data_IF_657678030414
#
_entry.id   IF_657678030414
#
_cell.length_a   1.000
_cell.length_b   1.000
_cell.length_c   1.000
_cell.angle_alpha   90.00
_cell.angle_beta   90.00
_cell.angle_gamma   90.00
#
_symmetry.space_group_name_H-M   'P 1'
#
loop_
_entity.id
_entity.type
_entity.pdbx_description
1 polymer ?
#
# COMPACT_ATOMS: atom_id res chain seq x y z
N UNK A 1 24.76 18.41 3.93
CA UNK A 1 24.36 19.88 3.20
C UNK A 1 23.77 21.03 4.23
N UNK A 2 24.90 22.42 3.78
CA UNK A 2 24.03 23.36 4.69
C UNK A 2 22.38 23.90 4.61
N UNK A 3 22.08 23.74 5.12
CA UNK A 3 20.18 24.54 4.65
C UNK A 3 20.57 26.00 4.92
N UNK A 4 19.96 26.77 4.32
CA UNK A 4 19.27 28.04 4.50
C UNK A 4 18.77 28.30 5.71
N UNK A 5 19.63 28.95 6.39
CA UNK A 5 19.92 29.26 7.93
C UNK A 5 19.85 28.32 9.14
N UNK A 6 21.00 27.63 8.65
CA UNK A 6 21.50 26.68 9.84
C UNK A 6 22.10 27.36 11.09
N UNK A 7 22.95 28.48 11.06
CA UNK A 7 23.57 29.60 11.59
C UNK A 7 22.32 29.64 12.80
N UNK A 8 20.93 30.05 12.45
CA UNK A 8 19.98 29.99 13.54
C UNK A 8 19.45 28.96 14.47
N UNK A 9 20.01 27.69 14.03
CA UNK A 9 19.86 26.23 14.47
C UNK A 9 20.47 26.00 15.50
N UNK A 10 21.62 26.52 15.47
CA UNK A 10 22.91 25.84 15.84
C UNK A 10 22.78 26.39 17.31
N UNK A 11 22.25 27.44 18.51
CA UNK A 11 21.73 27.13 19.77
C UNK A 11 20.62 26.33 19.91
N UNK A 12 20.27 25.96 19.16
CA UNK A 12 18.72 24.78 19.63
C UNK A 12 19.61 23.55 19.43
N UNK A 13 20.27 23.34 18.14
CA UNK A 13 20.77 21.90 18.38
C UNK A 13 21.81 22.07 19.85
N UNK A 14 22.39 23.33 20.14
CA UNK A 14 23.05 22.75 20.94
C UNK A 14 22.65 22.60 22.80
N UNK A 15 21.82 23.47 22.81
CA UNK A 15 20.27 22.64 24.09
C UNK A 15 20.01 21.58 23.89
N UNK A 16 19.82 21.04 22.16
CA UNK A 16 19.24 19.38 22.88
C UNK A 16 20.18 18.63 23.28
N UNK A 17 21.60 18.71 22.65
CA UNK A 17 22.59 17.96 23.11
C UNK A 17 23.26 18.31 24.31
N UNK A 18 23.02 19.41 25.40
CA UNK A 18 22.85 19.59 26.16
C UNK A 18 21.83 18.88 27.12
N UNK A 19 20.42 18.49 26.76
CA UNK A 19 19.50 18.10 27.93
C UNK A 19 19.23 16.45 27.50
N UNK A 20 19.57 16.72 25.89
CA UNK A 20 19.37 14.86 25.50
C UNK A 20 19.93 14.02 25.11
N UNK A 21 20.29 12.66 26.04
CA UNK A 21 20.61 12.14 24.92
C UNK A 21 20.51 11.70 23.55
N UNK A 22 21.80 11.91 22.47
CA UNK A 22 21.24 11.15 21.49
C UNK A 22 21.70 9.85 21.06
N UNK A 23 20.81 9.50 21.35
CA UNK A 23 21.12 7.64 20.48
C UNK A 23 20.86 7.38 19.00
N UNK A 24 22.22 7.20 18.74
CA UNK A 24 21.98 7.18 16.98
C UNK A 24 21.84 5.36 16.84
N UNK A 25 20.54 5.57 16.56
CA UNK A 25 19.81 4.11 16.32
C UNK A 25 20.41 3.35 14.53
N UNK A 26 21.70 3.36 14.47
CA UNK A 26 22.24 2.29 13.37
C UNK A 26 22.07 1.18 12.75
N UNK A 27 20.98 0.89 12.28
CA UNK A 27 20.77 0.00 11.52
C UNK A 27 21.16 -0.68 10.24
N UNK A 28 22.37 -1.28 9.99
CA UNK A 28 22.95 -1.13 8.45
C UNK A 28 21.68 -1.74 7.53
N UNK A 29 20.56 -2.34 7.72
CA UNK A 29 19.82 -2.50 6.62
C UNK A 29 18.07 -2.42 7.58
N UNK A 30 17.24 -1.94 6.66
CA UNK A 30 16.16 -1.57 6.98
C UNK A 30 15.34 -3.18 6.67
N UNK A 31 14.88 -3.33 8.43
CA UNK A 31 14.52 -5.00 8.35
C UNK A 31 13.05 -5.24 7.31
N UNK A 32 12.19 -4.19 7.19
CA UNK A 32 11.09 -4.25 6.22
C UNK A 32 11.43 -3.93 4.68
N UNK A 33 12.48 -3.25 4.12
CA UNK A 33 13.08 -3.27 2.88
C UNK A 33 13.96 -4.71 2.60
N UNK A 34 14.24 -5.68 3.19
CA UNK A 34 14.58 -6.60 3.02
C UNK A 34 13.76 -7.95 2.91
N UNK A 35 12.39 -7.89 3.49
CA UNK A 35 11.53 -8.69 3.22
C UNK A 35 10.51 -7.72 2.34
N UNK A 36 10.57 -6.98 1.67
CA UNK A 36 9.72 -6.36 0.40
C UNK A 36 10.58 -6.58 -0.44
N UNK A 37 12.04 -6.69 -0.69
CA UNK A 37 12.82 -6.56 -1.12
C UNK A 37 13.05 -8.09 -2.56
N UNK A 38 12.37 -9.16 -1.16
CA UNK A 38 12.73 -11.24 -1.53
C UNK A 38 11.01 -11.43 -1.95
N UNK A 39 10.00 -10.15 -1.73
CA UNK A 39 8.75 -10.63 -2.15
C UNK A 39 8.54 -10.67 -3.64
N UNK A 40 7.89 -11.46 -4.10
CA UNK A 40 7.25 -11.01 -5.46
C UNK A 40 6.24 -10.02 -5.24
N UNK A 41 6.47 -9.10 -6.13
CA UNK A 41 5.49 -7.72 -6.03
C UNK A 41 4.00 -8.21 -6.91
N UNK A 42 4.18 -8.92 -7.39
CA UNK A 42 3.20 -9.42 -8.22
C UNK A 42 2.31 -10.71 -8.28
N UNK A 43 1.82 -11.12 -8.13
CA UNK A 43 1.30 -12.67 -7.45
C UNK A 43 0.14 -13.10 -8.80
N UNK A 44 0.13 -14.34 -9.67
CA UNK A 44 -0.91 -14.43 -10.48
C UNK A 44 -0.34 -15.96 -10.44
N UNK A 45 -1.86 -16.43 -10.70
CA UNK A 45 -3.36 -15.73 -10.99
C UNK A 45 -3.79 -15.30 -9.32
N UNK A 46 -4.65 -14.98 -9.29
CA UNK A 46 -5.25 -14.21 -8.46
C UNK A 46 -6.18 -15.27 -7.58
N UNK A 47 -5.48 -16.41 -6.69
CA UNK A 47 -6.21 -17.60 -6.26
C UNK A 47 -6.03 -17.21 -4.89
N UNK A 48 -6.63 -18.57 -4.37
CA UNK A 48 -6.11 -18.91 -2.87
C UNK A 48 -4.72 -18.88 -2.44
N UNK A 49 -3.79 -19.10 -3.19
CA UNK A 49 -2.39 -19.05 -2.58
C UNK A 49 -1.84 -17.69 -2.91
N UNK A 50 -2.19 -16.66 -3.61
CA UNK A 50 -1.97 -15.71 -4.00
C UNK A 50 -2.58 -14.71 -2.63
N UNK A 51 -3.13 -14.97 -1.99
CA UNK A 51 -4.28 -14.51 -0.88
C UNK A 51 -3.43 -14.33 0.00
N UNK A 52 -3.07 -15.71 0.38
CA UNK A 52 -2.74 -16.78 1.55
C UNK A 52 -1.03 -15.87 1.38
N UNK A 53 -0.28 -15.95 0.63
CA UNK A 53 1.13 -14.83 0.21
C UNK A 53 0.84 -13.35 0.87
N UNK A 54 -0.13 -13.13 -0.09
CA UNK A 54 -0.15 -10.99 0.63
C UNK A 54 -0.44 -11.08 1.81
N UNK A 55 -1.56 -12.37 2.41
CA UNK A 55 -1.54 -12.19 3.56
C UNK A 55 -0.71 -12.56 4.91
N UNK A 56 0.16 -13.44 4.60
CA UNK A 56 1.85 -13.81 4.88
C UNK A 56 2.86 -12.58 4.96
N UNK A 57 2.93 -11.71 3.71
CA UNK A 57 3.56 -11.08 3.63
C UNK A 57 3.06 -9.35 4.59
N UNK A 58 1.63 -9.63 4.28
CA UNK A 58 0.80 -8.00 5.34
C UNK A 58 1.58 -8.83 7.17
N UNK A 59 1.01 -10.10 7.55
CA UNK A 59 1.86 -10.40 8.57
C UNK A 59 3.46 -10.41 9.42
N UNK A 60 4.29 -10.38 8.20
CA UNK A 60 5.63 -10.26 8.07
C UNK A 60 6.15 -8.95 8.16
N UNK A 61 5.05 -7.79 7.94
CA UNK A 61 5.64 -6.78 7.54
C UNK A 61 5.04 -5.59 9.53
N UNK A 62 4.39 -6.89 9.73
CA UNK A 62 3.56 -6.11 11.72
C UNK A 62 1.92 -6.25 11.13
N UNK A 63 1.35 -6.33 10.47
CA UNK A 63 0.36 -6.74 10.07
C UNK A 63 -0.50 -7.35 11.19
N UNK A 64 -1.49 -7.86 11.82
CA UNK A 64 -2.61 -9.02 12.53
C UNK A 64 -2.89 -9.79 11.07
N UNK A 65 -2.67 -11.26 11.59
CA UNK A 65 -3.56 -12.51 10.50
C UNK A 65 -4.94 -11.96 9.90
N UNK A 66 -5.27 -11.62 8.90
CA UNK A 66 -6.12 -11.55 8.53
C UNK A 66 -6.90 -12.98 8.21
N UNK A 67 -7.83 -13.29 9.05
CA UNK A 67 -8.73 -14.12 9.26
C UNK A 67 -9.40 -14.30 7.52
N UNK A 68 -8.86 -15.97 7.42
CA UNK A 68 -9.43 -16.06 6.34
C UNK A 68 -11.14 -15.87 6.29
N UNK A 69 -11.13 -15.21 5.33
CA UNK A 69 -12.57 -14.41 4.92
C UNK A 69 -13.41 -15.30 3.34
N UNK A 70 -12.75 -16.33 2.78
CA UNK A 70 -12.68 -16.97 1.72
C UNK A 70 -13.66 -18.55 1.75
N UNK A 71 -14.28 -18.53 2.94
CA UNK A 71 -15.13 -19.83 2.87
C UNK A 71 -16.88 -19.60 3.74
N UNK A 72 -17.49 -19.04 3.35
CA UNK A 72 -19.00 -18.86 3.37
C UNK A 72 -19.39 -20.05 4.47
N UNK A 73 -19.42 -19.90 5.82
CA UNK A 73 -20.21 -20.29 6.90
C UNK A 73 -19.35 -19.38 8.14
N UNK A 74 -20.19 -18.90 8.77
CA UNK A 74 -21.07 -18.51 10.22
C UNK A 74 -19.23 -18.79 11.19
N UNK A 75 -19.03 -17.30 11.61
CA UNK A 75 -18.58 -17.13 12.99
C UNK A 75 -17.22 -16.40 12.73
N UNK A 76 -16.81 -15.04 13.60
CA UNK A 76 -16.09 -13.93 13.20
C UNK A 76 -15.76 -13.74 12.58
N UNK A 77 -16.17 -13.03 11.32
CA UNK A 77 -15.63 -11.65 10.78
C UNK A 77 -15.66 -10.60 11.26
N UNK A 78 -14.41 -10.04 11.41
CA UNK A 78 -14.61 -8.73 12.18
C UNK A 78 -15.41 -7.84 11.11
N UNK A 79 -16.20 -6.96 12.19
CA UNK A 79 -16.60 -5.87 11.26
C UNK A 79 -15.82 -5.46 10.02
N UNK A 80 -16.32 -5.06 9.21
CA UNK A 80 -15.89 -4.70 7.77
C UNK A 80 -15.00 -3.09 7.93
N UNK A 81 -13.81 -2.89 7.99
CA UNK A 81 -13.11 -1.85 8.35
C UNK A 81 -13.00 -0.84 7.12
N UNK A 82 -13.07 0.30 7.35
CA UNK A 82 -13.66 1.59 6.69
C UNK A 82 -12.47 2.35 7.04
N UNK A 83 -11.89 3.33 5.66
CA UNK A 83 -10.97 4.13 5.98
C UNK A 83 -11.78 5.32 5.06
N UNK A 84 -11.84 6.74 5.70
CA UNK A 84 -11.85 7.99 4.75
C UNK A 84 -11.58 8.44 4.35
N UNK A 85 -11.08 9.16 3.44
CA UNK A 85 -10.19 9.51 2.61
C UNK A 85 -11.23 10.78 2.05
N UNK A 86 -10.74 12.03 2.03
CA UNK A 86 -10.79 13.26 1.02
C UNK A 86 -13.07 13.05 1.26
N UNK A 87 -13.41 12.53 2.49
CA UNK A 87 -14.99 12.64 2.36
C UNK A 87 -15.65 10.97 1.90
N UNK A 88 -14.67 10.38 1.57
CA UNK A 88 -15.19 9.29 0.73
C UNK A 88 -14.60 7.68 1.67
N UNK A 89 -15.89 7.16 1.98
CA UNK A 89 -15.50 5.58 2.42
C UNK A 89 -15.11 4.69 1.76
N UNK A 90 -13.81 3.98 1.99
CA UNK A 90 -13.09 2.99 0.89
C UNK A 90 -13.18 2.23 2.05
N UNK A 91 -13.31 0.86 2.03
CA UNK A 91 -13.43 -0.16 2.39
C UNK A 91 -12.52 -1.23 2.22
N UNK A 92 -11.52 -1.34 3.55
CA UNK A 92 -10.30 -2.01 3.82
C UNK A 92 -10.34 -3.74 3.84
N UNK A 93 -9.46 -4.72 3.42
CA UNK A 93 -9.41 -6.06 4.06
C UNK A 93 -8.86 -5.85 5.13
N UNK A 94 -7.72 -5.09 5.38
CA UNK A 94 -6.81 -5.18 6.97
C UNK A 94 -6.03 -3.81 6.68
N UNK A 95 -5.42 -3.05 7.63
CA UNK A 95 -4.98 -1.81 8.08
C UNK A 95 -4.01 -2.37 9.16
N UNK A 96 -2.59 -1.79 8.82
CA UNK A 96 -1.46 -1.77 10.00
C UNK A 96 -0.79 -0.40 10.15
N UNK A 97 -0.44 0.11 10.78
CA UNK A 97 0.67 1.08 10.63
C UNK A 97 1.66 1.58 9.81
N UNK A 98 0.88 1.81 9.16
CA UNK A 98 1.94 2.01 7.50
C UNK A 98 1.44 1.15 6.15
N UNK A 99 0.29 0.79 6.17
CA UNK A 99 0.22 -0.41 5.31
C UNK A 99 -1.46 -0.41 5.50
N UNK A 100 -2.12 -0.46 4.10
CA UNK A 100 -3.38 -0.50 3.79
C UNK A 100 -3.61 -2.02 2.58
N UNK A 101 -4.39 -2.66 2.96
CA UNK A 101 -4.82 -3.38 2.03
C UNK A 101 -6.04 -3.51 1.39
N UNK A 102 -6.71 -3.59 0.27
CA UNK A 102 -7.68 -3.44 -0.80
C UNK A 102 -8.02 -4.56 -1.39
N UNK A 103 -9.57 -4.54 -1.86
CA UNK A 103 -9.69 -5.16 -3.25
C UNK A 103 -9.54 -3.93 -4.40
N UNK A 104 -9.01 -4.67 -5.71
CA UNK A 104 -9.08 -3.76 -6.88
C UNK A 104 -10.01 -2.88 -7.07
N UNK A 105 -11.47 -3.56 -6.97
CA UNK A 105 -12.68 -3.07 -7.17
C UNK A 105 -12.92 -1.84 -5.97
N UNK A 106 -12.65 -1.78 -4.64
CA UNK A 106 -13.02 -0.66 -3.72
C UNK A 106 -11.72 0.31 -4.13
N UNK A 107 -10.61 0.32 -5.05
CA UNK A 107 -9.89 1.62 -5.70
C UNK A 107 -10.23 1.86 -6.74
N UNK A 108 -10.72 1.03 -7.71
CA UNK A 108 -10.54 1.02 -8.73
C UNK A 108 -12.28 1.14 -9.95
N UNK A 109 -12.91 0.48 -9.26
CA UNK A 109 -14.38 0.33 -10.33
C UNK A 109 -15.25 1.18 -9.48
N UNK A 110 -14.62 1.77 -8.22
CA UNK A 110 -15.51 2.68 -7.76
C UNK A 110 -15.14 4.09 -8.01
N UNK A 111 -15.87 5.31 -8.00
CA UNK A 111 -15.53 6.50 -8.21
C UNK A 111 -14.79 6.96 -7.58
N UNK A 112 -13.01 6.98 -7.83
CA UNK A 112 -11.84 7.57 -7.37
C UNK A 112 -10.74 8.21 -8.10
N UNK A 113 -10.82 9.50 -7.49
CA UNK A 113 -9.52 10.50 -8.06
C UNK A 113 -8.50 10.50 -7.61
N UNK A 114 -7.06 11.33 -8.57
CA UNK A 114 -6.12 11.16 -8.50
C UNK A 114 -5.71 11.57 -6.44
N UNK A 115 -6.20 12.79 -6.52
CA UNK A 115 -5.98 13.17 -5.21
C UNK A 115 -6.24 11.91 -3.97
N UNK A 116 -7.48 11.21 -4.14
CA UNK A 116 -7.20 9.94 -3.47
C UNK A 116 -6.76 9.20 -3.12
N UNK A 117 -5.78 8.80 -4.53
CA UNK A 117 -4.67 8.37 -3.97
C UNK A 117 -3.51 8.85 -4.02
N UNK A 118 -2.95 10.15 -3.86
CA UNK A 118 -2.49 11.26 -3.44
C UNK A 118 -2.41 11.06 -1.84
N UNK A 119 -3.50 11.05 -0.96
CA UNK A 119 -3.59 11.05 0.37
C UNK A 119 -3.15 9.84 0.95
N UNK A 120 -3.66 8.28 0.13
CA UNK A 120 -3.45 7.42 0.88
C UNK A 120 -2.08 6.89 0.94
N UNK A 121 -1.20 7.54 -0.46
CA UNK A 121 0.60 7.64 -0.69
C UNK A 121 1.21 8.39 0.91
N UNK A 122 0.29 9.24 1.15
CA UNK A 122 0.68 10.05 2.57
C UNK A 122 0.79 9.71 3.71
N UNK A 123 -0.49 8.59 3.56
CA UNK A 123 -0.48 7.79 5.01
C UNK A 123 -0.04 6.21 4.99
N UNK A 124 0.02 5.85 3.68
CA UNK A 124 0.45 4.38 3.84
C UNK A 124 2.30 4.21 2.78
N UNK A 125 3.01 3.84 3.68
CA UNK A 125 4.35 3.73 2.97
C UNK A 125 4.08 2.12 1.90
N UNK A 126 2.99 1.47 1.95
CA UNK A 126 3.05 -0.07 1.59
C UNK A 126 1.38 -0.59 1.52
N UNK A 127 1.03 -0.96 -0.09
CA UNK A 127 -0.30 -1.15 0.00
C UNK A 127 -0.43 -2.05 -0.67
N UNK A 128 -1.29 -3.16 -0.26
CA UNK A 128 -1.29 -4.78 -1.16
C UNK A 128 -2.88 -3.87 -1.88
N UNK A 129 -3.05 -4.60 -3.04
CA UNK A 129 -3.86 -5.01 -3.54
C UNK A 129 -4.32 -5.84 -4.40
N UNK A 130 -5.58 -6.39 -4.05
CA UNK A 130 -5.63 -8.03 -4.28
C UNK A 130 -6.92 -7.74 -5.21
N UNK A 131 -6.80 -8.81 -6.19
CA UNK A 131 -7.77 -9.38 -7.28
C UNK A 131 -7.91 -8.14 -8.73
N UNK A 132 -6.76 -7.64 -9.40
CA UNK A 132 -6.67 -7.29 -10.09
C UNK A 132 -7.25 -8.07 -11.56
N UNK A 133 -8.18 -7.69 -12.28
CA UNK A 133 -8.80 -8.13 -13.60
C UNK A 133 -7.99 -8.03 -14.10
N UNK A 134 -8.69 -8.81 -15.46
CA UNK A 134 -8.23 -8.31 -16.96
C UNK A 134 -8.80 -6.99 -17.42
N UNK A 135 -7.91 -5.80 -17.69
CA UNK A 135 -8.70 -4.53 -17.94
C UNK A 135 -8.48 -4.53 -19.51
N UNK A 136 -10.06 -5.07 -19.63
CA UNK A 136 -10.09 -4.92 -21.29
C UNK A 136 -11.06 -3.68 -21.88
N UNK A 137 -11.89 -3.41 -22.84
CA UNK A 137 -12.52 -2.50 -23.32
C UNK A 137 -13.78 -2.38 -22.30
N UNK A 138 -14.55 -2.82 -21.65
CA UNK A 138 -15.29 -2.55 -20.64
C UNK A 138 -14.76 -1.54 -19.54
N UNK A 139 -13.70 -2.34 -18.98
CA UNK A 139 -12.95 -1.09 -17.96
C UNK A 139 -12.31 -0.95 -17.69
N UNK A 140 -12.20 0.46 -19.29
CA UNK A 140 -11.27 1.83 -19.25
C UNK A 140 -11.20 2.48 -18.29
N UNK A 141 -12.42 2.78 -17.42
CA UNK A 141 -12.33 3.61 -16.58
C UNK A 141 -11.55 3.63 -15.57
N UNK A 142 -11.32 2.28 -15.21
CA UNK A 142 -10.94 1.20 -13.92
C UNK A 142 -9.68 1.04 -14.38
N UNK A 143 -8.85 0.67 -15.39
CA UNK A 143 -7.79 0.81 -15.91
C UNK A 143 -7.16 2.22 -16.15
N UNK A 144 -7.83 3.26 -16.28
CA UNK A 144 -7.41 4.72 -16.21
C UNK A 144 -7.48 5.51 -14.91
N UNK A 145 -8.23 4.94 -14.10
CA UNK A 145 -7.64 5.07 -12.33
C UNK A 145 -7.00 4.33 -11.67
N UNK A 146 -6.66 2.94 -12.18
CA UNK A 146 -5.27 2.36 -11.91
C UNK A 146 -4.11 2.76 -12.55
N UNK A 147 -3.86 3.50 -13.57
CA UNK A 147 -2.66 4.16 -13.90
C UNK A 147 -2.02 4.79 -12.89
N UNK A 148 -3.25 5.89 -13.05
CA UNK A 148 -3.21 7.35 -12.07
C UNK A 148 -2.93 6.41 -10.90
N UNK A 149 -3.32 5.44 -9.88
CA UNK A 149 -2.98 5.03 -8.60
C UNK A 149 -1.42 4.56 -8.53
N UNK A 150 -0.89 3.78 -9.97
CA UNK A 150 0.17 3.89 -9.76
C UNK A 150 1.35 4.72 -9.90
N UNK A 151 0.63 5.50 -10.69
CA UNK A 151 2.21 7.00 -10.85
C UNK A 151 1.64 7.21 -9.95
N UNK A 152 0.84 7.94 -8.90
CA UNK A 152 0.94 8.89 -7.89
C UNK A 152 1.74 7.57 -6.65
N UNK A 153 1.56 6.29 -6.42
CA UNK A 153 2.63 5.59 -5.74
C UNK A 153 4.05 5.59 -6.26
N UNK A 154 4.07 5.67 -6.92
CA UNK A 154 5.49 5.39 -7.50
C UNK A 154 6.27 7.04 -7.78
N UNK A 155 5.39 7.95 -8.01
CA UNK A 155 6.03 9.42 -7.37
C UNK A 155 6.44 9.48 -5.69
N UNK A 156 5.91 8.83 -5.15
CA UNK A 156 5.66 8.94 -3.61
C UNK A 156 6.35 8.00 -2.60
N UNK A 157 7.30 6.89 -3.87
CA UNK A 157 7.78 5.84 -3.43
C UNK A 157 6.59 4.83 -2.66
N UNK A 158 5.83 4.61 -2.20
CA UNK A 158 4.63 3.47 -2.14
C UNK A 158 4.64 2.47 -2.39
N UNK A 159 5.21 1.43 -1.79
CA UNK A 159 5.36 -0.17 -2.10
C UNK A 159 4.12 -0.81 -2.58
N UNK A 160 4.17 -1.21 -3.67
CA UNK A 160 2.47 -1.57 -4.27
C UNK A 160 2.80 -3.31 -4.10
N UNK A 161 2.01 -4.37 -3.75
CA UNK A 161 1.76 -5.44 -3.21
C UNK A 161 1.08 -6.09 -4.45
N UNK A 162 0.55 -6.81 -4.85
CA UNK A 162 -0.45 -7.33 -5.88
C UNK A 162 -0.69 -8.25 -6.17
N UNK A 163 -1.97 -8.85 -6.13
CA UNK A 163 -2.54 -10.09 -6.98
C UNK A 163 -3.38 -9.64 -8.35
N UNK A 164 -3.08 -10.65 -9.50
CA UNK A 164 -3.63 -9.91 -10.32
C UNK A 164 -4.06 -11.75 -11.00
N UNK A 165 -5.04 -11.05 -12.36
CA UNK A 165 -5.63 -11.84 -13.07
C UNK A 165 -4.66 -13.01 -14.47
N UNK A 166 -3.24 -12.39 -14.60
CA UNK A 166 -2.22 -12.01 -15.28
C UNK A 166 -1.36 -11.28 -15.20
N UNK A 167 0.12 -11.45 -15.70
CA UNK A 167 1.28 -10.85 -15.80
C UNK A 167 0.95 -9.36 -16.36
N UNK A 168 1.53 -8.24 -15.82
CA UNK A 168 1.43 -6.92 -16.09
C UNK A 168 1.19 -6.83 -17.61
N UNK A 169 2.05 -7.32 -18.55
CA UNK A 169 2.29 -7.10 -19.84
C UNK A 169 0.94 -7.59 -20.16
N UNK A 170 0.18 -8.69 -20.01
CA UNK A 170 -0.84 -8.98 -20.64
C UNK A 170 -2.25 -8.36 -19.45
N UNK A 171 -2.29 -7.47 -18.90
CA UNK A 171 -2.95 -6.69 -17.96
C UNK A 171 -4.23 -6.27 -18.58
N UNK A 172 -3.45 -5.43 -19.69
CA UNK A 172 -4.57 -4.72 -20.50
C UNK A 172 -4.54 -4.81 -21.99
N UNK A 173 -6.06 -4.82 -22.57
CA UNK A 173 -6.46 -5.64 -23.75
C UNK A 173 -7.07 -4.74 -24.29
N UNK A 174 -6.75 -3.27 -24.29
CA UNK A 174 -7.62 -2.06 -24.93
C UNK A 174 -7.05 -1.59 -26.54
N UNK A 175 -8.07 -1.37 -27.48
CA UNK A 175 -7.33 -1.09 -28.07
C UNK A 175 -6.45 0.14 -28.49
N UNK A 176 -5.45 0.93 -28.93
CA UNK A 176 -4.20 1.52 -29.30
C UNK A 176 -4.96 2.46 -30.10
#
# INVERSE_FOLDING_TARGET
RDGLQRARFLPAIALIERHLEVVHLDAPTDYRFRTLQRAALWHTPHDEAAHQALAGYFASLGGQAVADSAAGSGSSAGAPQWLEINQRRMQLIASAPGMAWFTFSTLCDEPRSAADFVELAREYHTILVEQIPVLARDKEDSARRFINLVDEFYDRNVKLIATAACAPEALYHGTR
#
